data_IF_699027211032
#
_entry.id   IF_699027211032
#
_cell.length_a   1.000
_cell.length_b   1.000
_cell.length_c   1.000
_cell.angle_alpha   90.00
_cell.angle_beta   90.00
_cell.angle_gamma   90.00
#
_symmetry.space_group_name_H-M   'P 1'
#
loop_
_entity.id
_entity.type
_entity.pdbx_description
1 polymer ?
#
# COMPACT_ATOMS: atom_id res chain seq x y z
N UNK A 1 17.73 4.63 3.68
CA UNK A 1 16.86 4.76 3.77
C UNK A 1 16.75 3.82 2.13
N UNK A 2 16.42 2.67 2.29
CA UNK A 2 16.41 1.79 0.96
C UNK A 2 15.81 2.24 -0.20
N UNK A 3 16.20 2.35 -1.73
CA UNK A 3 15.74 2.66 -2.44
C UNK A 3 14.14 1.80 -2.44
N UNK A 4 13.65 1.05 -2.24
CA UNK A 4 12.33 0.05 -2.15
C UNK A 4 11.31 1.58 -1.35
N UNK A 5 12.06 1.40 -0.36
CA UNK A 5 11.57 2.70 1.03
C UNK A 5 10.62 3.33 0.46
N UNK A 6 11.73 4.52 -0.92
CA UNK A 6 12.11 5.49 -1.11
C UNK A 6 10.73 5.20 -2.01
N UNK A 7 11.04 4.47 -3.03
CA UNK A 7 9.93 4.30 -3.70
C UNK A 7 8.34 4.66 -3.24
N UNK A 8 8.09 3.49 -2.27
CA UNK A 8 6.75 3.11 -1.72
C UNK A 8 6.44 4.87 -0.95
N UNK A 9 7.68 5.20 -0.21
CA UNK A 9 7.20 6.27 0.36
C UNK A 9 6.47 7.88 -0.25
N UNK A 10 7.47 7.98 -1.70
CA UNK A 10 7.20 8.86 -2.54
C UNK A 10 5.95 8.25 -3.21
N UNK A 11 5.54 7.06 -3.05
CA UNK A 11 4.91 6.54 -4.32
C UNK A 11 5.09 6.50 -6.02
N UNK A 12 6.46 6.20 -5.61
CA UNK A 12 7.20 6.35 -7.34
C UNK A 12 6.64 5.41 -8.16
N UNK A 13 6.57 5.43 -9.63
CA UNK A 13 6.57 4.13 -10.66
C UNK A 13 7.82 3.26 -10.29
N UNK A 14 7.75 2.46 -10.22
CA UNK A 14 9.09 1.01 -10.08
C UNK A 14 9.42 0.89 -11.32
N UNK A 15 9.27 1.04 -12.23
CA UNK A 15 9.61 0.79 -13.70
C UNK A 15 10.56 2.14 -14.15
N UNK A 16 9.73 3.25 -13.49
CA UNK A 16 10.57 4.26 -13.95
C UNK A 16 11.81 4.97 -13.40
N UNK A 17 10.70 4.67 -11.58
CA UNK A 17 12.24 4.74 -10.94
C UNK A 17 13.43 4.44 -10.92
N UNK A 18 13.30 2.86 -10.84
CA UNK A 18 14.20 2.10 -11.17
C UNK A 18 15.49 2.18 -12.70
N UNK A 19 14.33 2.49 -13.72
CA UNK A 19 14.64 2.79 -14.91
C UNK A 19 15.86 3.80 -14.90
N UNK A 20 15.16 5.16 -14.49
CA UNK A 20 16.29 6.29 -14.50
C UNK A 20 17.17 5.89 -13.39
N UNK A 21 17.40 5.32 -12.70
CA UNK A 21 18.46 4.74 -12.03
C UNK A 21 20.25 4.05 -12.45
N UNK A 22 18.94 3.58 -13.61
CA UNK A 22 20.04 2.31 -14.39
C UNK A 22 20.59 2.83 -15.56
N UNK A 23 19.46 4.03 -15.98
CA UNK A 23 20.00 4.96 -16.97
C UNK A 23 21.30 6.02 -16.58
N UNK A 24 21.05 6.70 -16.07
CA UNK A 24 22.07 7.39 -15.37
C UNK A 24 23.48 6.84 -14.53
N UNK A 25 23.27 5.18 -14.83
CA UNK A 25 24.25 4.68 -14.41
C UNK A 25 24.48 4.81 -12.62
N UNK A 26 23.63 4.99 -11.93
CA UNK A 26 23.56 5.27 -10.34
C UNK A 26 23.26 3.88 -9.31
N UNK A 27 22.60 2.63 -10.32
CA UNK A 27 22.61 1.38 -9.87
C UNK A 27 23.13 0.42 -11.08
N UNK A 28 23.77 -0.62 -10.48
CA UNK A 28 23.65 -1.53 -11.58
C UNK A 28 22.85 -2.76 -10.99
N UNK A 29 22.24 -3.42 -12.05
CA UNK A 29 21.44 -4.93 -11.53
C UNK A 29 22.68 -6.24 -11.03
N UNK A 30 22.29 -6.40 -9.86
CA UNK A 30 23.15 -7.68 -9.09
C UNK A 30 22.44 -8.63 -9.37
N UNK A 31 23.04 -9.85 -9.34
CA UNK A 31 22.21 -11.35 -9.34
C UNK A 31 21.19 -11.13 -7.99
N UNK A 32 21.29 -11.02 -7.00
CA UNK A 32 20.14 -11.10 -6.46
C UNK A 32 19.78 -9.54 -5.75
N UNK A 33 19.89 -8.71 -6.31
CA UNK A 33 19.49 -7.29 -6.07
C UNK A 33 19.69 -6.34 -7.10
N UNK A 34 20.39 -4.97 -6.24
CA UNK A 34 20.67 -3.66 -7.08
C UNK A 34 22.09 -3.46 -5.95
N UNK A 35 23.51 -2.84 -6.94
CA UNK A 35 24.38 -2.30 -6.32
C UNK A 35 24.55 -1.06 -6.78
N UNK A 36 25.46 0.14 -6.24
CA UNK A 36 26.08 1.09 -6.43
C UNK A 36 26.39 0.90 -8.01
N UNK A 37 26.58 2.06 -8.68
CA UNK A 37 26.68 2.33 -10.07
C UNK A 37 27.87 2.99 -9.79
N UNK A 38 28.43 3.34 -11.60
CA UNK A 38 29.62 4.06 -11.54
C UNK A 38 29.60 5.76 -11.61
N UNK A 39 27.93 6.33 -11.37
CA UNK A 39 27.87 6.99 -11.28
C UNK A 39 27.00 7.40 -9.80
N UNK A 40 26.97 6.36 -9.13
CA UNK A 40 26.19 6.99 -7.77
C UNK A 40 27.08 7.75 -7.11
N UNK A 41 26.07 8.60 -6.37
CA UNK A 41 26.70 9.80 -5.57
C UNK A 41 26.87 8.87 -3.95
N UNK A 42 28.24 10.02 -3.13
CA UNK A 42 28.54 9.41 -2.19
C UNK A 42 27.72 8.81 -0.87
N UNK A 43 26.59 9.63 -1.00
CA UNK A 43 25.78 8.89 -0.02
C UNK A 43 25.06 7.75 -0.33
N UNK A 44 25.27 7.31 -1.30
CA UNK A 44 24.65 5.71 -1.62
C UNK A 44 25.60 4.99 -1.61
N UNK A 45 25.40 3.66 -0.81
CA UNK A 45 25.79 2.63 -0.78
C UNK A 45 24.75 1.17 -0.98
N UNK A 46 25.58 0.12 -1.03
CA UNK A 46 25.29 -1.01 -1.11
C UNK A 46 25.30 -2.42 0.24
N UNK A 47 24.13 -2.05 0.37
CA UNK A 47 24.09 -3.32 1.44
C UNK A 47 23.46 -4.53 0.98
N UNK A 48 24.59 -5.21 1.54
CA UNK A 48 24.42 -7.27 1.73
C UNK A 48 23.60 -7.83 2.88
N UNK A 49 22.86 -8.47 2.51
CA UNK A 49 22.37 -9.53 3.62
C UNK A 49 22.61 -11.19 3.07
N UNK A 50 23.21 -11.83 3.57
CA UNK A 50 23.06 -13.41 3.74
C UNK A 50 21.56 -14.00 3.30
N UNK A 51 21.20 -14.38 2.71
CA UNK A 51 19.79 -14.95 2.38
C UNK A 51 20.31 -16.61 2.02
N UNK A 52 18.90 -17.18 2.96
CA UNK A 52 18.88 -18.86 2.57
C UNK A 52 17.56 -19.50 1.62
N UNK A 53 17.85 -19.78 0.33
CA UNK A 53 17.13 -20.21 -0.32
C UNK A 53 16.33 -21.58 0.12
N UNK A 54 15.41 -21.07 -0.55
CA UNK A 54 14.23 -22.53 -0.36
C UNK A 54 14.60 -24.08 -0.61
N UNK A 55 15.97 -24.19 -1.13
CA UNK A 55 16.96 -25.89 -1.74
C UNK A 55 18.38 -25.55 -0.48
N UNK A 56 18.09 -24.26 0.76
CA UNK A 56 19.37 -24.27 1.45
C UNK A 56 20.56 -23.63 0.84
N UNK A 57 20.12 -23.34 -0.49
CA UNK A 57 21.46 -22.78 -0.71
C UNK A 57 21.69 -21.07 -0.30
N UNK A 58 22.81 -20.95 0.29
CA UNK A 58 23.26 -19.72 0.51
C UNK A 58 23.55 -18.92 -0.41
N UNK A 59 22.59 -17.83 -0.73
CA UNK A 59 23.46 -16.40 -1.57
C UNK A 59 23.21 -14.72 -1.11
N UNK A 60 23.85 -13.90 -1.28
CA UNK A 60 23.70 -12.46 -0.74
C UNK A 60 22.98 -11.57 -1.32
N UNK A 61 22.10 -11.36 -0.88
CA UNK A 61 21.04 -10.22 -1.51
C UNK A 61 22.06 -8.85 -1.39
N UNK A 62 21.34 -8.41 -2.46
CA UNK A 62 22.03 -7.06 -2.45
C UNK A 62 20.77 -5.79 -2.46
N UNK A 63 21.37 -4.19 -1.66
CA UNK A 63 20.25 -3.56 -2.04
C UNK A 63 21.26 -2.18 -1.90
N UNK A 64 20.91 -1.16 -2.37
CA UNK A 64 21.12 0.03 -2.42
C UNK A 64 20.53 0.97 -1.48
N UNK A 65 21.04 1.72 -0.47
CA UNK A 65 20.66 2.22 0.57
C UNK A 65 21.30 3.79 0.49
N UNK A 66 20.64 4.80 0.56
CA UNK A 66 20.67 6.45 0.24
C UNK A 66 20.62 7.20 1.62
N UNK A 67 21.67 7.52 2.01
CA UNK A 67 21.50 8.59 2.92
C UNK A 67 20.07 9.30 3.29
N UNK A 68 19.42 9.35 4.41
CA UNK A 68 17.97 9.98 4.71
C UNK A 68 18.24 11.42 4.96
N UNK A 69 18.89 11.86 4.82
CA UNK A 69 19.18 13.49 4.66
C UNK A 69 19.37 13.70 3.21
N UNK A 70 19.43 12.89 2.34
CA UNK A 70 19.69 13.18 0.58
C UNK A 70 18.06 12.78 -0.17
N UNK A 71 17.32 11.69 0.54
CA UNK A 71 16.11 11.28 -0.06
C UNK A 71 15.37 12.44 -0.56
N UNK A 72 15.28 13.10 -0.09
CA UNK A 72 14.75 14.59 -0.76
C UNK A 72 15.29 15.19 -2.10
N UNK A 73 16.68 14.89 -2.20
CA UNK A 73 17.14 15.29 -2.98
C UNK A 73 17.01 14.80 -3.84
N UNK A 74 17.34 12.96 -4.14
CA UNK A 74 17.34 12.27 -5.16
C UNK A 74 15.97 12.56 -5.54
N UNK A 75 14.51 12.68 -4.76
CA UNK A 75 13.41 12.38 -5.43
C UNK A 75 13.23 13.69 -6.06
N UNK A 76 13.96 14.72 -5.88
CA UNK A 76 14.00 16.41 -6.75
C UNK A 76 14.69 15.71 -7.99
N UNK A 77 15.53 15.48 -8.17
CA UNK A 77 16.21 14.93 -9.33
C UNK A 77 15.34 13.87 -10.03
N UNK A 78 14.76 13.09 -9.25
CA UNK A 78 13.77 12.16 -10.46
C UNK A 78 12.84 13.20 -11.01
N UNK A 79 12.12 13.65 -9.94
CA UNK A 79 11.04 15.07 -10.63
C UNK A 79 11.35 15.71 -11.47
N UNK A 80 12.73 16.32 -11.71
CA UNK A 80 13.58 16.97 -12.89
C UNK A 80 14.24 16.24 -14.10
N UNK A 81 13.74 14.92 -13.79
CA UNK A 81 14.83 14.01 -14.65
C UNK A 81 14.17 13.96 -16.27
N UNK A 82 13.24 14.69 -16.44
CA UNK A 82 12.19 14.56 -17.81
C UNK A 82 11.34 13.41 -18.05
N UNK A 83 11.74 12.41 -17.11
CA UNK A 83 11.05 11.34 -17.19
C UNK A 83 9.65 11.37 -16.89
N UNK A 84 8.46 10.32 -17.84
CA UNK A 84 6.73 10.30 -18.18
C UNK A 84 6.34 9.65 -16.84
N UNK A 85 5.46 9.93 -16.42
CA UNK A 85 4.72 8.69 -15.58
C UNK A 85 5.31 8.36 -13.75
N UNK A 86 6.06 10.09 -13.24
CA UNK A 86 6.71 9.99 -12.50
C UNK A 86 6.52 8.57 -11.62
N UNK A 87 5.26 8.95 -11.36
CA UNK A 87 4.26 8.23 -10.01
C UNK A 87 3.76 7.00 -10.45
N UNK A 88 3.62 6.28 -9.74
CA UNK A 88 2.54 4.75 -9.63
C UNK A 88 1.28 5.04 -9.93
N UNK A 89 0.93 5.06 -10.88
CA UNK A 89 -0.70 4.82 -11.32
C UNK A 89 -1.51 3.86 -10.15
N UNK A 90 -1.03 4.83 -8.88
CA UNK A 90 -2.39 3.79 -7.86
C UNK A 90 -3.29 2.92 -8.28
N UNK A 91 -3.34 1.99 -8.86
CA UNK A 91 -4.39 1.24 -8.67
C UNK A 91 -4.73 1.03 -7.65
N UNK A 92 -6.51 2.02 -7.69
CA UNK A 92 -7.06 2.63 -6.43
C UNK A 92 -7.74 1.31 -5.92
N UNK A 93 -7.23 0.15 -5.11
CA UNK A 93 -8.05 -0.66 -4.22
C UNK A 93 -8.54 -0.18 -2.94
N UNK A 94 -7.76 1.14 -2.82
CA UNK A 94 -8.22 1.77 -1.58
C UNK A 94 -9.33 2.84 -1.55
N UNK A 95 -9.69 3.29 -2.94
CA UNK A 95 -10.66 3.56 -3.21
C UNK A 95 -11.73 2.60 -3.41
N UNK A 96 -11.80 1.66 -4.00
CA UNK A 96 -13.00 0.94 -4.29
C UNK A 96 -12.95 -0.25 -2.57
N UNK A 97 -12.11 -0.29 -1.92
CA UNK A 97 -11.97 -1.15 -0.38
C UNK A 97 -13.06 0.14 0.23
N UNK A 98 -12.52 1.60 0.29
CA UNK A 98 -13.02 2.91 0.58
C UNK A 98 -14.89 2.55 0.40
N UNK A 99 -15.07 2.11 -0.96
CA UNK A 99 -16.75 2.54 -1.45
C UNK A 99 -16.94 1.37 -0.76
N UNK A 100 -16.44 0.21 -0.89
CA UNK A 100 -17.01 -1.54 -0.83
C UNK A 100 -17.55 -1.55 0.69
N UNK A 101 -16.34 -0.37 1.67
CA UNK A 101 -16.92 -0.36 2.78
C UNK A 101 -18.02 0.63 3.47
N UNK A 102 -18.17 1.89 2.69
CA UNK A 102 -19.08 2.83 2.45
C UNK A 102 -20.69 1.59 2.50
N UNK A 103 -20.53 1.26 1.43
CA UNK A 103 -21.68 0.97 0.93
C UNK A 103 -22.31 -0.52 2.03
N UNK A 104 -21.64 -1.34 2.72
CA UNK A 104 -22.07 -2.22 3.71
C UNK A 104 -22.12 -1.23 4.81
N UNK A 105 -21.28 -0.12 5.43
CA UNK A 105 -22.21 0.18 6.51
C UNK A 105 -23.69 0.92 6.39
N UNK A 106 -23.80 1.34 5.18
CA UNK A 106 -25.29 1.84 4.62
C UNK A 106 -26.13 0.93 4.78
N UNK A 107 -26.03 -0.68 4.23
CA UNK A 107 -26.75 -1.73 4.38
C UNK A 107 -27.15 -1.73 5.80
N UNK A 108 -26.06 -1.96 6.57
CA UNK A 108 -26.26 -2.67 7.65
C UNK A 108 -26.24 -1.36 8.65
N UNK A 109 -26.54 -0.56 8.35
CA UNK A 109 -27.98 0.96 8.76
C UNK A 109 -28.60 0.95 8.87
N UNK A 110 -29.36 0.29 7.01
CA UNK A 110 -30.77 0.00 6.97
C UNK A 110 -31.20 -1.02 7.53
N UNK A 111 -30.47 -2.43 7.54
CA UNK A 111 -30.77 -3.83 8.33
C UNK A 111 -31.51 -3.57 9.69
N UNK A 112 -30.12 -2.74 10.47
CA UNK A 112 -30.47 -2.12 12.10
C UNK A 112 -31.60 -1.23 12.09
N UNK A 113 -32.05 -0.40 11.80
CA UNK A 113 -33.56 0.61 11.37
C UNK A 113 -34.47 -0.12 11.22
N UNK A 114 -34.75 -1.73 9.80
CA UNK A 114 -35.75 -2.44 9.86
C UNK A 114 -36.11 -3.26 10.87
N UNK A 115 -35.05 -4.10 11.72
CA UNK A 115 -35.16 -4.91 12.52
C UNK A 115 -35.83 -3.80 14.11
N UNK A 116 -35.39 -2.94 14.55
CA UNK A 116 -36.12 -1.85 15.27
C UNK A 116 -37.02 -1.63 15.21
N UNK A 117 -37.99 -1.52 14.02
CA UNK A 117 -39.56 -1.02 13.60
C UNK A 117 -40.04 -2.56 13.41
N UNK A 118 -39.45 -3.64 13.41
CA UNK A 118 -39.47 -4.87 13.19
C UNK A 118 -39.82 -5.57 15.01
N UNK A 119 -38.86 -5.31 15.42
CA UNK A 119 -38.70 -5.11 16.98
C UNK A 119 -40.26 -4.54 17.80
N UNK A 120 -40.50 -3.72 17.33
CA UNK A 120 -41.40 -2.42 17.47
C UNK A 120 -43.30 -3.45 17.42
N UNK A 121 -42.98 -3.25 16.34
CA UNK A 121 -44.25 -4.00 15.60
C UNK A 121 -44.49 -5.68 16.11
N UNK A 122 -43.51 -6.09 16.75
CA UNK A 122 -43.77 -7.52 17.53
C UNK A 122 -44.07 -7.59 18.93
N UNK A 123 -43.47 -6.26 19.22
CA UNK A 123 -44.14 -5.85 20.75
C UNK A 123 -45.61 -5.23 20.98
N UNK A 124 -45.95 -4.47 19.57
CA UNK A 124 -47.21 -3.96 20.13
C UNK A 124 -48.37 -5.14 19.33
N UNK A 125 -47.73 -5.78 18.69
CA UNK A 125 -48.83 -6.93 18.46
C UNK A 125 -49.10 -8.00 19.63
N UNK A 126 -47.88 -8.14 20.39
CA UNK A 126 -47.78 -8.85 21.72
C UNK A 126 -48.98 -8.49 22.76
N UNK A 127 -48.50 -7.06 22.83
CA UNK A 127 -50.00 -6.33 23.44
C UNK A 127 -50.91 -6.35 23.44
N UNK A 128 -51.51 -6.24 21.86
CA UNK A 128 -52.63 -6.15 21.58
C UNK A 128 -53.33 -8.03 21.85
N UNK A 129 -52.65 -9.44 21.70
CA UNK A 129 -52.83 -9.83 21.81
C UNK A 129 -53.46 -10.45 23.44
N UNK A 130 -52.09 -10.22 24.55
CA UNK A 130 -52.93 -10.41 25.42
C UNK A 130 -53.90 -9.32 25.93
N UNK A 131 -54.05 -8.00 25.50
CA UNK A 131 -55.38 -7.71 25.86
C UNK A 131 -56.70 -8.27 25.08
N UNK A 132 -56.34 -8.91 24.16
CA UNK A 132 -57.50 -9.81 23.49
C UNK A 132 -57.97 -11.04 24.44
N UNK A 133 -56.74 -11.76 24.67
CA UNK A 133 -56.80 -13.33 25.75
C UNK A 133 -57.17 -12.66 26.75
N UNK A 134 -57.35 -11.41 27.86
CA UNK A 134 -58.04 -10.86 28.99
C UNK A 134 -58.98 -10.28 28.82
N UNK A 135 -59.44 -9.95 27.87
CA UNK A 135 -60.68 -9.83 27.49
C UNK A 135 -61.60 -11.16 27.24
N UNK A 136 -61.56 -12.29 27.54
CA UNK A 136 -62.33 -13.25 27.50
C UNK A 136 -61.97 -13.81 29.02
#
# INVERSE_FOLDING_TARGET
>A
MKLHEIKTTYGLSQKNFYGWLKDEEMIVKADYGYIVGPKAFEWMKTLEQVRTGANGSIYTSTQVDVEDSKVAILVEMYEQSGVTDLYSRKKNKQAQQSEELLQVMAELKRANNRISVLENQVLILTKQLEICISAT
#
